data_IF_981482024497
#
_entry.id   IF_981482024497
#
_cell.length_a   1.000
_cell.length_b   1.000
_cell.length_c   1.000
_cell.angle_alpha   90.00
_cell.angle_beta   90.00
_cell.angle_gamma   90.00
#
_symmetry.space_group_name_H-M   'P 1'
#
loop_
_entity.id
_entity.type
_entity.pdbx_description
1 polymer ?
#
# COMPACT_ATOMS: atom_id res chain seq x y z
N UNK A 1 2.65 20.24 -1.92
CA UNK A 1 3.74 19.91 -1.84
C UNK A 1 3.97 18.47 -2.34
N UNK A 2 5.27 17.90 -2.55
CA UNK A 2 5.74 16.94 -3.44
C UNK A 2 4.65 15.78 -3.34
N UNK A 3 3.97 15.25 -4.46
CA UNK A 3 3.50 13.81 -4.69
C UNK A 3 4.83 13.19 -4.90
N UNK A 4 5.07 11.90 -3.71
CA UNK A 4 6.21 11.38 -3.93
C UNK A 4 6.33 10.86 -5.45
N UNK A 5 7.40 10.77 -5.95
CA UNK A 5 7.37 9.92 -7.48
C UNK A 5 7.41 8.79 -7.03
N UNK A 6 6.64 7.75 -7.90
CA UNK A 6 7.16 6.48 -7.92
C UNK A 6 8.02 5.62 -7.72
N UNK A 7 9.35 6.68 -8.33
CA UNK A 7 10.69 6.32 -8.28
C UNK A 7 11.27 6.29 -7.12
N UNK A 8 10.91 7.33 -6.20
CA UNK A 8 11.43 7.86 -4.39
C UNK A 8 10.58 7.70 -3.65
N UNK A 9 9.32 6.31 -3.83
CA UNK A 9 8.75 5.78 -2.89
C UNK A 9 9.44 4.73 -2.50
N UNK A 10 9.86 4.81 -1.25
CA UNK A 10 10.22 3.47 -0.76
C UNK A 10 9.73 2.11 -0.45
N UNK A 11 10.01 1.08 -0.97
CA UNK A 11 10.05 -0.12 -1.38
C UNK A 11 9.73 -0.92 0.29
N UNK A 12 8.62 -1.20 0.74
CA UNK A 12 8.97 -1.87 2.31
C UNK A 12 8.06 -3.38 2.27
N UNK A 13 8.81 -3.62 3.32
CA UNK A 13 7.74 -5.38 3.47
C UNK A 13 6.17 -4.57 3.77
N UNK A 14 5.31 -5.81 3.52
CA UNK A 14 4.05 -5.78 3.49
C UNK A 14 3.56 -5.32 5.07
N UNK A 15 4.48 -6.03 6.14
CA UNK A 15 4.32 -5.92 7.43
C UNK A 15 4.64 -4.86 8.34
N UNK A 16 5.33 -3.91 7.46
CA UNK A 16 5.93 -2.42 7.96
C UNK A 16 4.80 -1.32 7.67
N UNK A 17 3.10 -1.68 6.68
CA UNK A 17 2.25 -1.10 6.17
C UNK A 17 1.37 -0.83 7.81
N UNK A 18 0.72 0.47 7.81
CA UNK A 18 -0.12 0.78 9.00
C UNK A 18 -1.28 1.61 8.54
N UNK A 19 -2.48 0.99 9.00
CA UNK A 19 -3.96 2.01 8.58
C UNK A 19 -3.00 3.44 8.87
N UNK A 20 -3.70 4.13 7.14
CA UNK A 20 -3.66 5.46 7.25
C UNK A 20 -2.15 5.91 6.14
N UNK A 21 -1.46 5.07 6.13
CA UNK A 21 -0.50 4.75 5.23
C UNK A 21 -1.03 4.78 3.38
N UNK A 22 -0.39 6.00 3.47
CA UNK A 22 -0.58 6.16 1.84
C UNK A 22 0.03 4.66 0.87
N UNK A 23 -0.07 3.59 0.31
CA UNK A 23 0.47 2.81 -0.14
C UNK A 23 0.26 2.49 -1.83
N UNK A 24 0.81 1.79 -2.68
CA UNK A 24 0.62 1.82 -4.12
C UNK A 24 1.84 0.42 -4.43
N UNK A 25 1.15 0.06 -6.00
CA UNK A 25 1.69 -1.11 -6.09
C UNK A 25 2.77 -1.18 -7.05
N UNK A 26 3.93 -2.35 -6.54
CA UNK A 26 5.22 -2.49 -7.26
C UNK A 26 5.22 -2.58 -9.16
N UNK A 27 3.57 -2.26 -9.67
CA UNK A 27 3.49 -1.75 -11.14
C UNK A 27 4.19 -0.24 -11.00
N UNK A 28 3.76 0.48 -12.49
CA UNK A 28 4.38 1.63 -12.80
C UNK A 28 2.88 2.24 -12.90
N UNK A 29 1.94 2.30 -11.68
CA UNK A 29 0.54 2.10 -11.82
C UNK A 29 0.52 3.66 -10.94
N UNK A 30 0.04 4.70 -11.37
CA UNK A 30 0.07 6.16 -10.57
C UNK A 30 -1.29 5.81 -9.39
N UNK A 31 -1.70 4.17 -9.67
CA UNK A 31 -2.95 3.96 -8.29
C UNK A 31 -2.35 4.33 -6.63
N UNK A 32 -2.54 4.97 -5.94
CA UNK A 32 -2.44 4.67 -4.60
C UNK A 32 -3.28 5.17 -4.07
N UNK A 33 -3.36 4.68 -2.60
CA UNK A 33 -4.64 4.58 -1.95
C UNK A 33 -4.46 4.86 -0.37
N UNK A 34 -5.31 5.16 0.64
CA UNK A 34 -5.09 5.46 1.86
C UNK A 34 -5.52 3.91 2.54
N UNK A 35 -4.61 3.32 2.84
CA UNK A 35 -4.77 1.76 3.88
C UNK A 35 -5.68 2.27 5.03
N UNK A 36 -7.09 1.46 5.13
CA UNK A 36 -8.14 1.97 5.87
C UNK A 36 -8.34 0.67 6.92
N UNK A 37 -7.77 -0.57 6.58
CA UNK A 37 -8.19 -1.63 7.23
C UNK A 37 -6.71 -2.23 6.92
N UNK A 38 -6.49 -3.68 7.34
CA UNK A 38 -5.36 -4.24 7.09
C UNK A 38 -5.60 -6.09 7.53
N UNK A 39 -6.08 -6.52 6.78
CA UNK A 39 -6.26 -8.28 7.00
C UNK A 39 -5.09 -8.71 7.26
N UNK A 40 -4.48 -9.41 8.89
CA UNK A 40 -3.46 -10.01 9.02
C UNK A 40 -2.93 -11.24 7.98
N UNK A 41 -1.40 -11.86 8.04
CA UNK A 41 -1.21 -12.58 7.15
C UNK A 41 -2.29 -14.17 7.68
N UNK A 42 -3.12 -14.36 6.58
CA UNK A 42 -3.04 -15.70 6.94
C UNK A 42 -1.67 -17.14 6.98
N UNK A 43 -2.36 -17.74 7.57
CA UNK A 43 -1.28 -18.92 8.27
C UNK A 43 -0.71 -19.58 7.04
N UNK A 44 -1.40 -19.86 6.08
CA UNK A 44 -0.70 -20.31 5.20
C UNK A 44 -0.96 -20.33 3.58
N UNK A 45 -0.91 -19.49 2.57
CA UNK A 45 0.52 -18.65 2.55
C UNK A 45 0.25 -17.26 2.92
N UNK A 46 1.37 -17.02 3.63
CA UNK A 46 1.68 -15.67 4.66
C UNK A 46 1.34 -14.56 3.26
N UNK A 47 0.04 -13.94 2.94
CA UNK A 47 -0.89 -12.57 3.13
C UNK A 47 -1.03 -12.16 3.58
N UNK A 48 -0.66 -10.39 3.28
CA UNK A 48 -1.18 -9.21 3.59
C UNK A 48 -2.36 -8.81 2.71
N UNK A 49 -3.45 -8.55 2.90
CA UNK A 49 -4.82 -7.79 2.30
C UNK A 49 -4.77 -6.29 2.93
N UNK A 50 -4.43 -5.72 1.98
CA UNK A 50 -4.76 -3.90 2.30
C UNK A 50 -6.01 -3.41 1.12
N UNK A 51 -7.33 -2.87 2.58
CA UNK A 51 -8.05 -2.19 2.11
C UNK A 51 -8.24 -0.92 2.44
N UNK A 52 -8.01 -0.16 1.10
CA UNK A 52 -7.85 1.50 0.80
C UNK A 52 -8.85 1.77 0.43
N UNK A 53 -8.89 3.24 0.44
CA UNK A 53 -9.65 4.42 -0.21
C UNK A 53 -8.35 5.60 -0.98
N UNK A 54 -8.68 5.83 -2.66
CA UNK A 54 -8.07 6.33 -3.09
C UNK A 54 -8.68 8.28 -3.10
N UNK A 55 -8.15 8.55 -4.04
CA UNK A 55 -8.65 10.12 -3.52
C UNK A 55 -9.75 10.63 -4.04
N UNK A 56 -10.31 9.73 -5.03
CA UNK A 56 -11.58 10.08 -5.96
C UNK A 56 -12.71 9.12 -5.31
N UNK A 57 -12.19 8.40 -3.88
CA UNK A 57 -13.39 7.93 -3.02
C UNK A 57 -13.66 6.55 -3.41
N UNK A 58 -12.65 5.83 -4.31
CA UNK A 58 -12.90 4.70 -5.22
C UNK A 58 -12.05 3.35 -4.03
N UNK A 59 -13.05 2.35 -3.67
CA UNK A 59 -12.37 1.68 -2.52
C UNK A 59 -11.25 0.15 -3.45
N UNK A 60 -10.54 0.46 -2.70
CA UNK A 60 -8.94 -0.37 -3.57
C UNK A 60 -8.83 -2.02 -2.43
N UNK A 61 -8.48 -3.38 -2.80
CA UNK A 61 -8.51 -3.83 -2.22
C UNK A 61 -7.62 -4.56 -2.96
N UNK A 62 -5.92 -4.98 -2.29
CA UNK A 62 -4.84 -5.15 -3.04
C UNK A 62 -3.98 -6.25 -1.71
N UNK A 63 -3.70 -7.55 -2.20
CA UNK A 63 -3.02 -8.78 -1.50
C UNK A 63 -1.70 -8.99 -2.26
N UNK A 64 -0.80 -8.99 -0.92
CA UNK A 64 1.03 -9.02 -1.23
C UNK A 64 1.01 -10.40 -0.53
N UNK A 65 2.06 -11.41 -0.98
CA UNK A 65 2.64 -12.13 0.00
C UNK A 65 4.04 -11.82 0.89
N UNK A 66 4.23 -12.71 1.56
CA UNK A 66 5.34 -12.18 2.50
C UNK A 66 6.75 -11.77 1.23
N UNK A 67 6.80 -12.67 0.82
CA UNK A 67 7.97 -12.26 -0.23
C UNK A 67 7.92 -10.97 -0.99
N UNK A 68 7.01 -10.56 -1.06
CA UNK A 68 6.51 -8.99 -2.15
C UNK A 68 6.96 -8.06 -1.61
N UNK A 69 6.84 -6.82 -2.14
CA UNK A 69 6.84 -5.59 -1.53
C UNK A 69 5.92 -4.35 -1.49
N UNK A 70 6.26 -3.81 -1.16
CA UNK A 70 4.64 -2.31 -1.07
C UNK A 70 5.98 -1.15 -1.12
N UNK A 71 4.90 -0.31 -2.28
CA UNK A 71 5.50 1.19 -2.14
C UNK A 71 4.52 1.86 -1.50
N UNK A 72 5.42 2.49 -0.36
CA UNK A 72 4.62 3.38 0.83
C UNK A 72 5.15 4.73 0.38
N UNK A 73 4.33 5.79 0.17
CA UNK A 73 4.55 7.07 -0.42
C UNK A 73 4.19 8.21 0.91
N UNK A 74 5.01 9.04 1.01
CA UNK A 74 4.54 10.01 2.13
C UNK A 74 3.23 11.24 2.57
N UNK A 75 2.31 10.86 3.42
CA UNK A 75 1.11 11.99 3.41
C UNK A 75 1.36 13.22 3.23
N UNK A 76 1.04 13.89 1.86
CA UNK A 76 1.05 15.19 1.81
C UNK A 76 -0.09 15.69 3.38
N UNK A 77 0.97 16.74 3.75
CA UNK A 77 1.00 17.73 5.37
C UNK A 77 0.07 18.27 4.91
#
# INVERSE_FOLDING_TARGET
MAVQSWWDAPQIHPSEIRVGDIIGTLRPTDLRYTVKLISGPQTDPKQWTFFGRDDVGLQHTSTFGDGELVRRYAKAS
#
